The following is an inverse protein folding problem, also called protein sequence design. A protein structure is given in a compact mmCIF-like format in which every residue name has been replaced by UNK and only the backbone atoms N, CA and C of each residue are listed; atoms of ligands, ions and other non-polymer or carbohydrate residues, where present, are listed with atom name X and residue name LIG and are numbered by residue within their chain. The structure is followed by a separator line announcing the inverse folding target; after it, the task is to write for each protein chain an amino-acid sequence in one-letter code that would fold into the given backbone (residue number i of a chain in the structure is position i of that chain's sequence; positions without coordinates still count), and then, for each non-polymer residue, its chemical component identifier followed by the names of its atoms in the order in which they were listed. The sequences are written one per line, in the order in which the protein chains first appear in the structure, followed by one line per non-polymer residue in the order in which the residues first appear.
data_IF_262653637716
#
_entry.id   IF_262653637716
#
_cell.length_a   1.000
_cell.length_b   1.000
_cell.length_c   1.000
_cell.angle_alpha   90.00
_cell.angle_beta   90.00
_cell.angle_gamma   90.00
#
_symmetry.space_group_name_H-M   'P 1'
#
loop_
_entity.id
_entity.type
_entity.pdbx_description
1 polymer ?
#
# COMPACT_ATOMS: atom_id res chain seq x y z
N UNK A 1 -20.78 15.25 -2.22
CA UNK A 1 -19.89 16.32 -1.89
C UNK A 1 -18.97 15.96 -1.09
N UNK A 2 -17.69 15.67 -1.83
CA UNK A 2 -16.65 15.67 -0.42
C UNK A 2 -15.54 16.81 -0.41
N UNK A 3 -15.44 17.64 0.46
CA UNK A 3 -15.37 18.41 1.11
C UNK A 3 -13.61 17.97 2.29
N UNK A 4 -12.74 18.42 1.68
CA UNK A 4 -11.63 18.42 2.64
C UNK A 4 -10.93 19.48 3.47
N UNK A 5 -10.77 19.57 4.70
CA UNK A 5 -9.86 20.81 5.40
C UNK A 5 -9.08 21.06 4.09
N UNK A 6 -9.37 22.81 4.69
CA UNK A 6 -8.11 23.57 3.93
C UNK A 6 -6.88 23.77 3.91
N UNK A 7 -5.85 22.31 3.59
CA UNK A 7 -4.64 22.38 4.14
C UNK A 7 -3.90 21.17 3.00
N UNK A 8 -4.94 20.67 2.19
CA UNK A 8 -4.51 19.66 1.21
C UNK A 8 -4.24 20.32 -0.32
N UNK A 9 -2.53 20.37 -0.43
CA UNK A 9 -2.25 20.86 -1.42
C UNK A 9 -1.08 18.97 -1.63
N UNK A 10 -0.79 18.91 -2.72
CA UNK A 10 -0.41 17.77 -3.52
C UNK A 10 0.46 17.61 -4.98
N UNK A 11 1.51 17.44 -4.37
CA UNK A 11 2.81 17.19 -5.35
C UNK A 11 3.20 17.16 -6.94
N UNK A 12 4.27 16.20 -7.26
CA UNK A 12 4.95 16.30 -8.25
C UNK A 12 4.11 16.54 -9.61
N UNK A 13 4.72 17.62 -10.66
CA UNK A 13 4.80 17.75 -11.78
C UNK A 13 5.16 16.79 -12.94
N UNK A 14 4.22 15.73 -13.45
CA UNK A 14 4.18 14.83 -14.53
C UNK A 14 3.40 15.84 -15.57
N UNK A 15 4.40 17.03 -16.32
CA UNK A 15 3.54 17.62 -16.85
C UNK A 15 3.52 18.82 -16.77
N UNK A 16 3.74 20.12 -16.90
CA UNK A 16 3.07 21.76 -16.69
C UNK A 16 1.81 21.40 -15.77
N UNK A 17 1.58 21.69 -15.00
CA UNK A 17 0.23 21.87 -14.28
C UNK A 17 -0.69 21.00 -13.39
N UNK A 18 -0.19 19.52 -13.39
CA UNK A 18 -0.83 18.36 -12.33
C UNK A 18 0.14 18.18 -11.47
N UNK A 19 -0.59 18.40 -9.99
CA UNK A 19 -0.02 18.15 -9.07
C UNK A 19 -0.27 16.63 -8.65
N UNK A 20 0.71 15.96 -8.71
CA UNK A 20 0.48 14.58 -8.22
C UNK A 20 0.56 14.32 -6.58
N UNK A 21 -0.64 13.67 -5.91
CA UNK A 21 -0.86 13.40 -4.35
C UNK A 21 0.67 12.36 -3.99
N UNK A 22 1.18 12.45 -2.91
CA UNK A 22 1.98 11.38 -2.44
C UNK A 22 1.12 10.63 -1.60
N UNK A 23 1.61 9.39 -1.68
CA UNK A 23 1.15 7.94 -0.84
C UNK A 23 0.62 8.58 0.61
N UNK A 24 -0.31 8.16 1.30
CA UNK A 24 -0.91 8.42 2.29
C UNK A 24 -0.34 7.65 3.18
N UNK A 25 1.09 7.99 3.85
CA UNK A 25 2.03 7.71 5.17
C UNK A 25 1.47 7.85 6.42
N UNK A 26 1.34 6.64 7.27
CA UNK A 26 0.81 6.72 8.78
C UNK A 26 1.92 5.63 9.42
N UNK A 27 2.71 6.68 10.60
CA UNK A 27 3.79 5.58 11.05
C UNK A 27 2.70 5.16 12.58
N UNK A 28 2.78 3.79 13.28
CA UNK A 28 2.20 3.66 14.63
C UNK A 28 2.64 4.44 15.23
N UNK A 29 1.92 4.80 16.75
CA UNK A 29 2.30 6.20 17.21
C UNK A 29 2.14 7.38 17.21
N UNK A 30 1.64 7.80 15.85
CA UNK A 30 1.44 9.34 15.16
C UNK A 30 -0.02 9.51 14.96
N UNK A 31 -0.64 10.45 15.70
CA UNK A 31 -2.18 10.98 15.74
C UNK A 31 -2.59 11.73 14.38
N UNK A 32 -2.31 11.42 13.60
CA UNK A 32 -2.37 11.15 11.96
C UNK A 32 -1.36 11.16 11.02
N UNK A 33 -1.83 11.27 9.76
CA UNK A 33 -0.98 10.57 8.39
C UNK A 33 0.34 12.22 8.34
N UNK A 34 1.91 11.87 7.88
CA UNK A 34 2.08 12.49 7.50
C UNK A 34 2.35 13.22 6.40
N UNK A 35 2.19 14.95 7.12
CA UNK A 35 1.84 16.15 7.14
C UNK A 35 2.59 16.17 5.42
N UNK A 36 1.57 16.52 4.34
CA UNK A 36 2.27 16.68 3.27
C UNK A 36 2.82 17.80 2.86
N UNK A 37 3.88 17.94 1.73
CA UNK A 37 4.88 19.23 1.27
C UNK A 37 4.78 19.26 -0.09
N UNK A 38 4.55 20.29 -0.37
CA UNK A 38 4.74 20.64 -1.94
C UNK A 38 6.49 20.40 -2.46
N UNK A 39 7.46 19.94 -1.83
CA UNK A 39 9.01 19.89 -2.18
C UNK A 39 9.05 18.39 -1.99
N UNK A 40 9.21 17.48 -2.64
CA UNK A 40 9.23 16.03 -2.47
C UNK A 40 10.61 15.44 -1.59
N UNK A 41 11.84 16.66 -1.58
CA UNK A 41 12.92 16.45 -0.64
C UNK A 41 12.23 16.60 0.87
N UNK A 42 11.30 17.22 1.12
CA UNK A 42 10.57 17.84 2.69
C UNK A 42 10.03 16.70 2.79
N UNK A 43 8.38 16.10 1.96
CA UNK A 43 7.80 15.01 2.69
C UNK A 43 8.65 13.92 3.18
N UNK A 44 9.75 13.35 1.62
CA UNK A 44 10.32 12.06 2.56
C UNK A 44 11.40 12.29 3.40
N UNK A 45 11.90 13.72 3.84
CA UNK A 45 12.42 14.28 5.29
C UNK A 45 11.17 13.91 6.70
N UNK A 46 9.83 14.04 6.19
CA UNK A 46 8.87 13.82 7.29
C UNK A 46 8.41 12.39 7.31
N UNK A 47 8.93 11.76 6.45
CA UNK A 47 8.24 10.45 6.59
C UNK A 47 10.24 9.63 7.27
N UNK A 48 11.30 10.05 6.74
CA UNK A 48 12.63 9.76 7.52
C UNK A 48 12.18 10.11 9.18
N UNK A 49 11.46 11.22 9.18
CA UNK A 49 11.03 11.73 10.57
C UNK A 49 10.26 10.74 11.41
N UNK A 50 9.19 10.09 10.83
CA UNK A 50 7.95 9.65 11.25
C UNK A 50 8.94 8.00 11.76
N UNK A 51 9.30 7.22 10.43
CA UNK A 51 10.14 6.24 10.71
C UNK A 51 11.52 6.11 11.78
N UNK A 52 11.79 7.15 11.93
CA UNK A 52 12.93 7.38 12.99
C UNK A 52 12.23 7.25 14.82
N UNK A 53 11.04 7.59 14.47
CA UNK A 53 9.97 7.90 16.16
C UNK A 53 10.08 6.10 16.11
N UNK A 54 9.47 5.53 15.42
CA UNK A 54 9.08 4.20 15.70
C UNK A 54 10.37 3.47 16.42
N UNK A 55 10.12 3.00 17.74
CA UNK A 55 10.90 2.25 18.42
C UNK A 55 10.27 0.83 18.77
N UNK A 56 10.89 0.47 19.51
CA UNK A 56 10.88 -0.82 19.94
C UNK A 56 9.85 -0.93 21.47
N UNK A 57 8.68 -0.54 21.38
CA UNK A 57 7.63 0.16 22.04
C UNK A 57 5.85 -0.80 21.84
N UNK A 58 5.51 -0.91 22.41
CA UNK A 58 4.37 -1.58 22.49
C UNK A 58 3.24 -0.99 21.62
N UNK A 59 3.58 0.54 21.74
CA UNK A 59 2.85 1.33 21.03
C UNK A 59 2.38 1.36 19.19
N UNK A 60 4.39 1.17 18.88
CA UNK A 60 4.45 1.25 17.60
C UNK A 60 4.48 -0.15 16.63
N UNK A 61 4.35 -1.21 17.60
CA UNK A 61 4.09 -2.76 17.04
C UNK A 61 3.15 -2.79 16.28
N UNK A 62 2.44 -3.49 15.16
CA UNK A 62 1.23 -3.90 14.64
C UNK A 62 0.19 -4.90 15.65
N UNK A 63 -0.04 -4.22 16.63
CA UNK A 63 -1.40 -4.36 17.36
C UNK A 63 -2.92 -4.46 16.79
N UNK A 64 -3.76 -4.86 17.60
CA UNK A 64 -5.20 -4.02 17.56
C UNK A 64 -5.48 -2.83 17.80
N UNK A 65 -4.60 -2.11 18.83
CA UNK A 65 -4.97 -0.88 18.74
C UNK A 65 -4.94 -0.28 17.92
N UNK A 66 -3.72 -0.01 16.98
CA UNK A 66 -3.05 0.06 15.73
C UNK A 66 -4.20 0.03 14.32
N UNK A 67 -4.86 -1.54 14.62
CA UNK A 67 -6.03 -2.08 13.74
C UNK A 67 -7.31 -0.86 13.38
N UNK A 68 -7.59 -0.90 15.04
CA UNK A 68 -8.80 -0.16 15.34
C UNK A 68 -8.74 1.67 14.85
N UNK A 69 -7.57 1.95 15.15
CA UNK A 69 -6.88 3.27 14.97
C UNK A 69 -7.17 3.71 13.32
N UNK A 70 -6.52 2.86 12.28
CA UNK A 70 -6.92 2.45 10.78
C UNK A 70 -8.26 2.53 10.85
N UNK A 71 -9.15 1.82 11.20
CA UNK A 71 -10.60 1.64 10.80
C UNK A 71 -11.30 2.86 10.78
N UNK A 72 -10.75 3.96 11.58
CA UNK A 72 -10.74 5.13 11.65
C UNK A 72 -10.82 6.12 10.50
N UNK A 73 -9.40 5.99 10.52
CA UNK A 73 -8.26 6.48 9.54
C UNK A 73 -8.73 6.48 8.26
N UNK A 74 -8.89 5.02 7.48
CA UNK A 74 -9.66 4.79 6.44
C UNK A 74 -10.79 5.04 5.74
N UNK A 75 -12.17 5.44 6.98
CA UNK A 75 -13.18 6.14 6.93
C UNK A 75 -12.79 7.87 6.88
N UNK A 76 -12.63 8.42 7.36
CA UNK A 76 -11.49 9.50 7.12
C UNK A 76 -11.26 9.98 5.66
N UNK A 77 -10.13 9.29 5.31
CA UNK A 77 -9.86 9.13 3.86
C UNK A 77 -10.93 8.92 3.14
N UNK A 78 -11.77 8.41 3.12
CA UNK A 78 -12.42 7.66 2.67
C UNK A 78 -12.34 6.60 1.40
N UNK A 79 -11.85 5.79 1.55
CA UNK A 79 -10.98 4.91 1.03
C UNK A 79 -12.06 3.49 0.82
N UNK A 80 -12.85 3.27 -0.23
CA UNK A 80 -13.62 2.47 -0.75
C UNK A 80 -13.45 1.06 -0.16
N UNK A 81 -14.25 0.04 0.25
CA UNK A 81 -14.14 -0.94 0.83
C UNK A 81 -14.56 -2.02 -0.95
N UNK A 82 -13.67 -2.90 -0.88
CA UNK A 82 -14.00 -4.12 -2.01
C UNK A 82 -15.36 -4.70 -1.90
N UNK A 83 -16.43 -4.91 -2.44
CA UNK A 83 -17.62 -5.39 -2.70
C UNK A 83 -17.27 -6.93 -3.09
N UNK A 84 -17.95 -7.81 -2.31
CA UNK A 84 -17.96 -9.39 -3.16
C UNK A 84 -19.03 -9.48 -3.36
N UNK A 85 -19.17 -10.67 -4.38
CA UNK A 85 -20.45 -10.81 -5.25
C UNK A 85 -21.52 -11.35 -4.30
N UNK A 86 -20.95 -11.75 -2.72
CA UNK A 86 -22.20 -12.32 -2.09
C UNK A 86 -22.61 -10.78 -0.89
N UNK A 87 -22.16 -10.24 -1.67
CA UNK A 87 -22.61 -8.40 -0.93
C UNK A 87 -21.50 -8.23 0.47
N UNK A 88 -20.19 -9.07 0.58
CA UNK A 88 -19.54 -8.78 1.80
C UNK A 88 -18.91 -7.87 1.27
N UNK A 89 -18.41 -6.88 1.95
CA UNK A 89 -17.70 -5.73 2.10
C UNK A 89 -15.91 -5.55 2.92
N UNK A 90 -15.16 -5.46 1.99
CA UNK A 90 -13.95 -6.13 3.02
C UNK A 90 -12.70 -5.20 2.41
N UNK A 91 -12.07 -4.36 3.45
CA UNK A 91 -10.47 -3.57 2.53
C UNK A 91 -9.57 -4.93 3.32
N UNK A 92 -8.67 -4.92 1.90
CA UNK A 92 -7.25 -5.73 1.89
C UNK A 92 -6.31 -4.98 2.63
N UNK A 93 -5.72 -5.67 3.46
CA UNK A 93 -4.31 -5.16 4.06
C UNK A 93 -2.90 -5.78 3.75
N UNK A 94 -2.03 -5.57 3.22
CA UNK A 94 -1.09 -6.54 2.69
C UNK A 94 -0.29 -6.23 3.67
N UNK A 95 0.41 -7.20 4.29
CA UNK A 95 1.13 -7.06 5.62
C UNK A 95 2.57 -7.96 5.52
N UNK A 96 3.70 -7.43 6.45
CA UNK A 96 5.15 -8.03 6.59
C UNK A 96 4.74 -9.09 7.49
N UNK A 97 5.51 -10.71 6.91
CA UNK A 97 5.32 -11.71 8.17
C UNK A 97 5.63 -11.29 9.81
N UNK A 98 6.66 -10.46 9.49
CA UNK A 98 7.36 -9.68 11.24
C UNK A 98 5.87 -9.37 11.62
N UNK A 99 5.37 -8.12 11.42
CA UNK A 99 4.30 -7.58 11.51
C UNK A 99 3.03 -8.95 12.12
N UNK A 100 2.91 -9.83 11.24
CA UNK A 100 1.44 -11.05 11.29
C UNK A 100 2.35 -11.02 12.66
N UNK A 101 3.28 -11.91 12.87
CA UNK A 101 3.58 -12.46 13.98
C UNK A 101 3.47 -11.45 15.39
N UNK A 102 3.54 -10.80 15.14
CA UNK A 102 3.30 -9.78 16.47
C UNK A 102 1.97 -9.72 16.68
N UNK A 103 1.03 -8.93 15.60
CA UNK A 103 -0.46 -9.67 16.02
C UNK A 103 -0.84 -10.63 16.30
N UNK A 104 -0.18 -11.86 15.60
CA UNK A 104 -0.37 -13.30 16.57
C UNK A 104 -0.04 -13.62 18.00
N UNK A 105 0.96 -12.71 18.11
CA UNK A 105 1.21 -12.47 19.85
C UNK A 105 0.13 -12.03 20.70
N UNK A 106 -0.82 -10.74 20.00
CA UNK A 106 -1.70 -10.16 20.85
C UNK A 106 -2.83 -10.92 21.25
N UNK A 107 -3.07 -10.60 22.33
CA UNK A 107 -4.25 -11.83 22.95
C UNK A 107 -5.89 -11.09 22.39
N UNK A 108 -6.23 -9.76 22.19
CA UNK A 108 -7.42 -9.40 21.62
C UNK A 108 -7.44 -10.21 19.97
N UNK A 109 -6.47 -10.15 19.47
CA UNK A 109 -6.05 -10.71 18.26
C UNK A 109 -6.56 -12.76 18.18
N UNK A 110 -6.03 -13.25 18.86
CA UNK A 110 -6.04 -14.31 19.30
C UNK A 110 -7.52 -14.75 20.07
N UNK A 111 -8.00 -13.69 20.13
CA UNK A 111 -9.88 -14.22 20.80
C UNK A 111 -10.82 -13.82 19.54
N UNK A 112 -9.86 -13.07 18.78
CA UNK A 112 -11.18 -12.27 18.17
C UNK A 112 -11.10 -13.36 16.32
N UNK A 113 -9.84 -14.34 16.05
CA UNK A 113 -9.40 -14.50 14.98
C UNK A 113 -10.44 -16.24 15.72
N UNK A 114 -9.86 -17.24 16.87
CA UNK A 114 -11.02 -18.13 17.14
C UNK A 114 -12.32 -18.23 16.94
N UNK A 115 -12.95 -16.81 17.44
CA UNK A 115 -14.49 -16.83 17.00
C UNK A 115 -14.70 -16.39 15.75
N UNK A 116 -13.83 -16.10 14.55
CA UNK A 116 -13.91 -16.18 13.60
C UNK A 116 -13.85 -17.47 12.49
N UNK A 117 -15.15 -17.64 12.12
CA UNK A 117 -15.05 -18.87 10.99
C UNK A 117 -14.95 -18.62 9.63
N UNK A 118 -13.14 -18.26 10.02
CA UNK A 118 -12.77 -18.05 8.37
C UNK A 118 -12.30 -18.97 7.77
N UNK A 119 -12.02 -20.28 8.28
CA UNK A 119 -12.10 -21.45 7.89
C UNK A 119 -13.23 -21.65 6.96
N UNK A 120 -14.53 -21.62 7.20
CA UNK A 120 -15.50 -21.84 6.15
C UNK A 120 -15.40 -21.15 5.16
N UNK A 121 -15.73 -19.46 5.27
CA UNK A 121 -15.78 -18.42 4.55
C UNK A 121 -14.30 -18.59 3.42
N UNK A 122 -13.35 -18.65 3.45
CA UNK A 122 -12.50 -18.99 2.78
C UNK A 122 -12.20 -19.65 2.02
N UNK A 123 -13.22 -21.15 2.12
CA UNK A 123 -13.24 -22.43 1.55
C UNK A 123 -14.64 -21.93 0.02
N UNK A 124 -15.37 -21.16 0.47
CA UNK A 124 -16.21 -20.70 -0.44
C UNK A 124 -15.82 -19.46 -1.22
N UNK A 125 -14.72 -18.70 -1.05
CA UNK A 125 -14.11 -17.76 -1.55
C UNK A 125 -12.93 -17.77 -1.90
N UNK A 126 -12.31 -17.67 -3.47
CA UNK A 126 -11.33 -17.78 -4.14
C UNK A 126 -10.25 -16.45 -3.85
N UNK A 127 -10.92 -15.60 -3.32
CA UNK A 127 -10.15 -14.51 -2.90
C UNK A 127 -9.42 -14.40 -1.34
N UNK A 128 -9.88 -15.09 -0.47
CA UNK A 128 -9.63 -15.18 1.10
C UNK A 128 -8.54 -16.49 0.94
N UNK A 129 -8.75 -17.30 -0.30
CA UNK A 129 -7.51 -18.35 -0.76
C UNK A 129 -6.00 -17.78 -0.10
N UNK A 130 -5.21 -18.10 1.20
CA UNK A 130 -4.33 -17.15 2.06
C UNK A 130 -4.54 -16.37 3.02
N UNK A 131 -5.98 -15.84 3.20
CA UNK A 131 -6.02 -14.87 4.14
C UNK A 131 -5.52 -15.16 5.55
N UNK A 132 -4.57 -14.62 6.53
CA UNK A 132 -4.32 -14.62 7.94
C UNK A 132 -5.03 -14.29 8.48
N UNK A 133 -6.60 -13.84 8.25
CA UNK A 133 -7.16 -12.98 9.09
C UNK A 133 -7.86 -12.15 8.77
N UNK A 134 -8.89 -12.10 9.57
CA UNK A 134 -9.82 -10.73 9.17
C UNK A 134 -10.04 -9.87 10.69
N UNK A 135 -9.88 -8.77 11.08
CA UNK A 135 -10.61 -7.89 12.02
C UNK A 135 -11.08 -6.08 11.76
N UNK A 136 -12.30 -6.09 12.64
CA UNK A 136 -12.53 -4.41 12.39
C UNK A 136 -12.51 -4.17 10.56
N UNK A 137 -13.25 -5.36 9.84
CA UNK A 137 -13.41 -5.31 8.49
C UNK A 137 -12.29 -5.25 7.16
N UNK A 138 -11.00 -5.58 8.05
CA UNK A 138 -10.00 -5.89 7.38
C UNK A 138 -9.87 -7.33 7.11
N UNK A 139 -9.14 -7.58 5.92
CA UNK A 139 -8.87 -9.22 5.49
C UNK A 139 -7.14 -8.78 5.30
N UNK A 140 -6.28 -9.78 5.86
CA UNK A 140 -5.09 -9.43 5.91
C UNK A 140 -4.50 -10.48 5.44
N UNK A 141 -3.89 -10.16 4.13
CA UNK A 141 -2.89 -11.06 3.36
C UNK A 141 -1.38 -11.01 3.61
N UNK A 142 -0.51 -11.93 4.13
CA UNK A 142 0.79 -12.25 4.05
C UNK A 142 1.47 -12.37 2.73
N UNK A 143 2.37 -11.02 2.83
CA UNK A 143 3.41 -11.69 1.48
C UNK A 143 4.88 -10.88 2.03
N UNK A 144 6.00 -11.88 1.82
CA UNK A 144 6.90 -10.92 1.83
C UNK A 144 7.95 -9.99 0.97
N UNK A 145 7.68 -9.94 -0.26
CA UNK A 145 8.18 -9.79 -1.59
C UNK A 145 7.67 -8.24 -1.64
N UNK A 146 6.04 -7.93 -1.48
CA UNK A 146 5.11 -6.79 -2.05
C UNK A 146 5.18 -5.53 -0.62
N UNK A 147 5.78 -5.62 0.47
CA UNK A 147 5.44 -5.18 1.90
C UNK A 147 7.47 -5.25 2.18
N UNK A 148 8.04 -4.17 2.18
CA UNK A 148 9.23 -4.27 2.53
C UNK A 148 9.45 -3.34 3.42
N UNK A 149 10.59 -3.58 4.55
CA UNK A 149 10.89 -3.10 5.35
C UNK A 149 11.78 -1.57 4.74
N UNK A 150 11.57 -0.19 6.45
CA UNK A 150 12.22 0.94 5.53
C UNK A 150 13.54 1.34 6.51
N UNK A 151 14.60 1.98 6.36
CA UNK A 151 15.56 2.04 7.25
C UNK A 151 14.99 4.04 6.65
N UNK A 152 14.81 4.51 8.07
CA UNK A 152 15.43 5.80 7.75
C UNK A 152 16.93 6.05 7.64
N UNK A 153 17.88 7.02 7.15
CA UNK A 153 18.69 7.47 7.41
C UNK A 153 19.29 8.71 8.17
N UNK A 154 18.23 9.27 8.38
CA UNK A 154 18.70 10.25 9.48
C UNK A 154 18.83 12.11 9.19
N UNK A 155 19.25 12.05 7.50
CA UNK A 155 19.17 13.03 6.75
C UNK A 155 18.23 13.49 5.26
N UNK A 156 17.18 12.52 6.11
CA UNK A 156 16.00 12.66 4.99
C UNK A 156 15.64 12.02 3.76
N UNK A 157 16.20 10.91 3.45
CA UNK A 157 16.27 9.99 2.88
C UNK A 157 15.91 8.64 3.37
N UNK A 158 14.35 8.23 2.68
CA UNK A 158 14.07 6.68 3.39
C UNK A 158 14.73 6.04 2.56
N UNK A 159 15.02 4.81 2.68
CA UNK A 159 15.61 3.54 2.22
C UNK A 159 14.25 2.42 2.13
N UNK A 160 13.73 1.94 1.01
CA UNK A 160 12.50 0.77 1.27
C UNK A 160 13.66 -0.34 0.59
N UNK A 161 12.75 -1.60 1.14
CA UNK A 161 14.21 -2.77 1.12
C UNK A 161 15.25 -3.26 1.34
N UNK A 162 15.99 -4.41 0.91
CA UNK A 162 16.91 -5.23 1.25
C UNK A 162 17.67 -3.94 0.19
N UNK A 163 19.24 -3.51 0.57
CA UNK A 163 20.43 -3.27 -0.12
C UNK A 163 20.85 -3.66 -1.17
N UNK A 164 20.87 -4.96 -0.68
CA UNK A 164 21.51 -6.29 -1.84
C UNK A 164 20.25 -7.49 -2.02
N UNK A 165 19.86 -7.76 -3.57
CA UNK A 165 18.88 -8.13 -3.81
C UNK A 165 19.30 -9.68 -3.56
N UNK A 166 20.52 -10.00 -3.12
CA UNK A 166 21.12 -11.35 -3.69
C UNK A 166 20.87 -12.49 -1.77
N UNK A 167 20.41 -11.13 -0.91
CA UNK A 167 20.94 -11.74 0.29
C UNK A 167 19.31 -11.97 1.22
N UNK A 168 18.50 -11.41 -0.31
CA UNK A 168 16.82 -12.22 0.09
C UNK A 168 16.12 -12.01 1.40
N UNK A 169 16.67 -11.15 2.32
CA UNK A 169 15.79 -10.87 3.83
C UNK A 169 16.30 -9.57 3.92
N UNK A 170 15.06 -9.04 3.86
CA UNK A 170 14.62 -7.97 4.42
C UNK A 170 14.92 -8.16 6.39
N UNK A 171 16.31 -6.97 6.70
CA UNK A 171 16.80 -7.06 8.14
C UNK A 171 16.33 -5.87 8.78
N UNK A 172 15.47 -4.69 7.88
CA UNK A 172 15.16 -3.75 8.87
C UNK A 172 14.18 -4.03 9.93
N UNK A 173 14.31 -3.31 11.03
CA UNK A 173 13.09 -3.09 12.11
C UNK A 173 11.97 -2.38 11.51
N UNK A 174 11.89 -1.75 10.88
CA UNK A 174 10.35 -0.81 10.99
C UNK A 174 10.00 -1.63 9.03
N UNK A 175 8.95 -2.17 9.12
CA UNK A 175 7.80 -3.09 8.22
C UNK A 175 7.25 -2.08 7.82
N UNK A 176 6.66 -1.42 6.36
CA UNK A 176 5.63 -1.11 5.69
C UNK A 176 4.53 -1.99 4.96
N UNK A 177 3.72 -1.97 5.49
CA UNK A 177 2.07 -2.44 4.95
C UNK A 177 1.50 -1.96 4.18
N UNK A 178 0.66 -2.52 3.25
CA UNK A 178 -0.60 -1.72 2.44
C UNK A 178 -1.76 -1.68 2.84
N UNK A 179 -2.51 -0.94 2.65
CA UNK A 179 -4.17 -1.09 2.75
C UNK A 179 -4.53 -0.52 1.25
N UNK A 180 -5.15 -0.97 0.49
CA UNK A 180 -5.80 -0.50 -0.53
C UNK A 180 -7.61 -0.34 -0.67
N UNK A 181 -7.70 0.22 -1.37
CA UNK A 181 -9.66 0.32 -1.59
C UNK A 181 -10.14 -0.40 -2.76
N UNK A 182 -11.02 -0.24 -3.11
CA UNK A 182 -11.77 -0.46 -4.64
C UNK A 182 -10.89 0.51 -5.26
N UNK A 183 -10.69 0.59 -6.80
CA UNK A 183 -10.35 0.86 -7.71
C UNK A 183 -8.49 1.75 -7.21
N UNK A 184 -7.91 0.80 -6.28
CA UNK A 184 -6.69 1.12 -6.70
C UNK A 184 -5.54 1.56 -7.40
N UNK A 185 -5.60 0.84 -8.43
CA UNK A 185 -4.63 0.76 -9.35
C UNK A 185 -5.63 0.76 -11.05
N UNK A 186 -5.12 2.00 -11.64
CA UNK A 186 -5.43 1.92 -13.07
C UNK A 186 -4.94 0.69 -13.95
N UNK A 187 -5.39 -0.06 -14.80
CA UNK A 187 -3.88 -0.72 -15.69
C UNK A 187 -4.85 -0.20 -17.14
N UNK A 188 -3.50 -0.09 -17.99
CA UNK A 188 -4.00 -0.07 -19.38
C UNK A 188 -3.16 -1.16 -20.19
N UNK A 189 -3.61 -2.01 -21.38
CA UNK A 189 -2.99 -2.92 -21.85
C UNK A 189 -3.28 -2.45 -23.33
N UNK A 190 -2.73 -2.86 -24.31
CA UNK A 190 -2.39 -2.61 -25.18
C UNK A 190 -3.06 -3.31 -25.96
N UNK A 191 -4.25 -3.10 -26.65
CA UNK A 191 -5.48 -4.19 -27.66
C UNK A 191 -4.50 -5.27 -28.46
N UNK A 192 -2.94 -4.88 -29.51
CA UNK A 192 -2.70 -5.26 -30.05
C UNK A 192 -0.82 -5.36 -30.30
N UNK A 193 -0.78 -6.74 -29.62
CA UNK A 193 0.94 -7.23 -30.07
C UNK A 193 1.51 -6.44 -31.10
N UNK A 194 2.85 -5.80 -31.07
CA UNK A 194 3.70 -5.35 -32.23
C UNK A 194 4.25 -7.39 -32.79
N UNK A 195 3.73 -7.73 -33.90
CA UNK A 195 4.77 -8.43 -33.93
C UNK A 195 5.51 -7.74 -35.32
N UNK A 196 7.07 -8.54 -35.21
CA UNK A 196 7.86 -8.14 -36.37
C UNK A 196 8.51 -9.41 -36.39
N UNK A 197 9.20 -9.51 -37.72
CA UNK A 197 9.72 -10.99 -38.98
C UNK A 197 10.93 -10.57 -39.32
N UNK A 198 12.26 -10.76 -38.60
CA UNK A 198 13.35 -10.54 -39.31
C UNK A 198 13.84 -11.64 -39.98
N UNK A 199 14.46 -11.50 -40.65
CA UNK A 199 15.00 -12.81 -41.65
C UNK A 199 16.71 -12.63 -41.68
N UNK A 200 17.04 -13.58 -41.05
CA UNK A 200 18.44 -13.36 -40.58
C UNK A 200 19.47 -14.61 -41.34
N UNK A 201 20.37 -14.49 -41.91
CA UNK A 201 21.66 -14.88 -42.70
C UNK A 201 20.92 -15.77 -43.63
N UNK A 202 20.80 -15.00 -44.90
CA UNK A 202 20.40 -15.18 -46.29
C UNK A 202 18.77 -15.79 -46.29
N UNK A 203 17.80 -15.54 -45.47
CA UNK A 203 16.81 -16.46 -45.07
C UNK A 203 16.52 -18.09 -44.61
N UNK A 204 17.92 -18.52 -44.28
CA UNK A 204 17.48 -19.82 -43.33
C UNK A 204 17.28 -19.85 -42.09
N UNK A 205 16.97 -18.52 -41.50
CA UNK A 205 16.88 -18.17 -40.43
C UNK A 205 15.65 -17.23 -40.13
N UNK A 206 14.07 -17.35 -39.64
CA UNK A 206 13.29 -16.43 -39.85
C UNK A 206 13.40 -16.93 -37.72
N UNK A 207 13.47 -14.76 -37.50
CA UNK A 207 13.01 -14.33 -36.15
C UNK A 207 11.66 -13.82 -35.99
N UNK A 208 10.92 -14.62 -34.77
CA UNK A 208 9.62 -13.67 -34.75
C UNK A 208 10.16 -12.73 -33.67
N UNK A 209 9.86 -11.46 -33.78
CA UNK A 209 9.54 -11.11 -31.84
C UNK A 209 7.66 -10.66 -32.07
N UNK A 210 7.58 -10.78 -30.82
CA UNK A 210 5.90 -10.47 -30.06
C UNK A 210 6.12 -9.35 -28.90
N UNK A 211 5.88 -8.37 -28.72
CA UNK A 211 6.01 -7.43 -27.74
C UNK A 211 4.63 -7.00 -27.48
N UNK A 212 4.30 -6.08 -26.02
CA UNK A 212 2.95 -5.66 -25.66
C UNK A 212 3.39 -5.43 -25.26
N UNK A 213 2.19 -4.17 -24.67
CA UNK A 213 2.91 -2.76 -23.31
C UNK A 213 1.64 -2.83 -22.82
N UNK A 214 1.95 -2.48 -21.81
CA UNK A 214 1.05 -2.88 -20.11
C UNK A 214 1.53 -1.44 -19.69
N UNK A 215 1.04 -0.73 -19.01
CA UNK A 215 0.97 0.10 -18.04
C UNK A 215 -0.22 0.11 -16.59
N UNK A 216 0.74 0.00 -15.73
CA UNK A 216 -0.03 0.44 -14.26
C UNK A 216 0.43 1.24 -13.90
N UNK A 217 -0.32 2.30 -13.38
CA UNK A 217 -0.68 3.02 -12.21
C UNK A 217 -1.54 3.66 -10.64
N UNK A 218 -1.06 4.33 -10.13
CA UNK A 218 -2.30 4.54 -9.09
C UNK A 218 -3.30 5.40 -9.38
N UNK A 219 -4.22 4.85 -9.07
CA UNK A 219 -5.62 5.59 -9.01
C UNK A 219 -5.47 6.66 -8.00
N UNK A 220 -5.22 8.28 -8.57
CA UNK A 220 -5.80 9.30 -7.28
C UNK A 220 -7.03 10.16 -8.53
N UNK A 221 -7.55 10.44 -7.30
CA UNK A 221 -9.21 11.31 -7.74
C UNK A 221 -8.85 12.84 -7.60
N UNK A 222 -9.68 13.35 -8.71
CA UNK A 222 -9.69 14.87 -8.64
C UNK A 222 -10.77 15.51 -7.87
N UNK A 223 -10.62 16.55 -7.05
CA UNK A 223 -10.73 17.19 -6.00
C UNK A 223 -12.07 17.44 -6.88
N UNK A 224 -13.49 17.79 -6.59
CA UNK A 224 -14.82 18.40 -7.25
C UNK A 224 -14.69 19.52 -6.63
N UNK A 225 -14.12 20.47 -5.72
CA UNK A 225 -14.11 21.51 -5.13
C UNK A 225 -13.42 22.58 -5.43
N UNK A 226 -11.67 22.34 -5.75
CA UNK A 226 -11.04 23.57 -5.64
C UNK A 226 -9.86 23.06 -6.56
N UNK A 227 -10.14 23.64 -7.74
CA UNK A 227 -8.97 23.79 -8.93
C UNK A 227 -8.64 22.27 -9.14
N UNK A 228 -8.80 22.50 -10.39
CA UNK A 228 -8.88 21.31 -11.63
C UNK A 228 -7.45 20.57 -11.58
N UNK A 229 -6.47 21.23 -11.17
CA UNK A 229 -5.17 20.48 -10.65
C UNK A 229 -4.91 19.84 -9.20
N UNK A 230 -6.22 19.54 -8.59
CA UNK A 230 -5.88 18.89 -7.34
C UNK A 230 -6.22 17.47 -7.26
N UNK A 231 -5.12 16.81 -6.97
CA UNK A 231 -5.53 15.27 -7.01
C UNK A 231 -5.54 14.91 -5.15
N UNK A 232 -6.49 13.80 -5.21
CA UNK A 232 -6.41 13.07 -3.90
C UNK A 232 -6.23 11.64 -3.84
N UNK A 233 -5.29 11.10 -2.39
CA UNK A 233 -5.49 10.04 -2.89
C UNK A 233 -6.44 9.18 -2.05
N UNK A 234 -7.46 8.42 -2.98
CA UNK A 234 -8.60 7.48 -1.62
C UNK A 234 -8.51 6.12 -1.99
N UNK A 235 -7.12 5.85 -2.59
CA UNK A 235 -7.10 4.76 -3.22
C UNK A 235 -6.51 3.68 -2.17
N UNK A 236 -4.87 3.80 -1.65
CA UNK A 236 -4.39 3.77 -0.53
C UNK A 236 -3.47 4.04 0.64
N UNK A 237 -3.22 3.72 1.29
CA UNK A 237 -2.41 3.72 2.75
C UNK A 237 -1.21 2.93 2.95
N UNK A 238 -0.45 3.71 3.05
CA UNK A 238 0.99 2.90 3.79
C UNK A 238 1.38 2.94 5.63
N UNK A 239 1.11 1.74 5.85
CA UNK A 239 1.28 1.91 7.32
C UNK A 239 2.34 1.41 7.59
N UNK A 240 3.29 2.03 8.59
CA UNK A 240 4.73 1.87 9.02
C UNK A 240 4.44 0.84 10.84
N UNK A 241 4.85 0.02 10.84
CA UNK A 241 5.52 -0.09 12.31
C UNK A 241 6.76 -0.82 12.63
N UNK A 242 6.64 -0.47 13.90
CA UNK A 242 8.51 -1.44 14.44
C UNK A 242 7.81 -2.97 14.75
N UNK A 243 8.67 -4.12 13.67
CA UNK A 243 9.36 -5.59 13.81
C UNK A 243 9.94 -6.16 13.78
N UNK A 244 10.59 -5.97 14.30
CA UNK A 244 12.57 -6.39 14.79
C UNK A 244 12.18 -8.22 14.48
#
# INVERSE_FOLDING_TARGET
DHVMATTALGGLYIGSGQKVCHPNFWAAGDSDFVTWNATPATFEASVDTALTNLTDTATDYMSTDVIEEMAVQVQTKNIKPMIMENGYSFIPWVIHPKQLKQLRDDTDWKTANSRAYIGQLAKENPIFNKAAGEYAGFVFFERELSVMGASPDGAGTVTFGATNPLAGQDTYPRKCSIIFGASAIASGQAEKAYIDVDNFDYANQTGIAVGSIVGDARADFKDSTASPTAVINQSSIVVATYSG
#
